data_IF_782756453067
#
_entry.id   IF_782756453067
#
_cell.length_a   1.000
_cell.length_b   1.000
_cell.length_c   1.000
_cell.angle_alpha   90.00
_cell.angle_beta   90.00
_cell.angle_gamma   90.00
#
_symmetry.space_group_name_H-M   'P 1'
#
loop_
_entity.id
_entity.type
_entity.pdbx_description
1 polymer ?
#
# COMPACT_ATOMS: atom_id res chain seq x y z
N UNK A 1 10.67 -0.32 -4.72
CA UNK A 1 10.59 -1.18 -3.42
C UNK A 1 10.29 -2.88 -4.15
N UNK A 2 10.14 -3.11 -5.02
CA UNK A 2 10.10 -4.35 -5.80
C UNK A 2 11.22 -4.96 -6.16
N UNK A 3 12.45 -4.23 -6.92
CA UNK A 3 13.43 -4.12 -7.06
C UNK A 3 14.41 -4.52 -5.85
N UNK A 4 13.98 -3.87 -4.45
CA UNK A 4 14.76 -4.00 -3.30
C UNK A 4 14.38 -5.22 -2.43
N UNK A 5 13.35 -5.78 -3.18
CA UNK A 5 12.88 -7.01 -2.37
C UNK A 5 11.72 -6.98 -1.02
N UNK A 6 11.24 -5.49 -1.43
CA UNK A 6 10.40 -5.02 -0.17
C UNK A 6 8.69 -5.54 -0.47
N UNK A 7 8.55 -5.69 -1.65
CA UNK A 7 7.07 -6.30 -1.83
C UNK A 7 7.31 -7.62 -2.50
N UNK A 8 7.05 -8.42 -1.33
CA UNK A 8 6.81 -9.69 -1.27
C UNK A 8 6.42 -10.72 -0.15
N UNK A 9 5.95 -11.49 0.03
CA UNK A 9 5.50 -12.39 1.11
C UNK A 9 5.85 -12.82 2.50
N UNK A 10 7.47 -12.71 2.51
CA UNK A 10 8.10 -13.09 3.51
C UNK A 10 7.59 -12.22 5.06
N UNK A 11 7.90 -13.00 5.96
CA UNK A 11 7.40 -12.86 7.07
C UNK A 11 8.35 -12.45 7.73
N UNK A 12 8.56 -11.02 7.72
CA UNK A 12 9.82 -10.39 8.66
C UNK A 12 9.00 -10.31 9.68
N UNK A 13 7.61 -9.71 10.28
CA UNK A 13 7.40 -9.62 12.00
C UNK A 13 6.20 -10.67 11.90
N UNK A 14 6.81 -12.07 11.72
CA UNK A 14 5.49 -12.84 12.56
C UNK A 14 5.70 -13.13 13.99
N UNK A 15 6.21 -12.51 14.39
CA UNK A 15 5.83 -12.13 16.07
C UNK A 15 5.59 -12.03 16.47
N UNK A 16 4.98 -10.13 15.31
CA UNK A 16 3.67 -9.47 16.02
C UNK A 16 2.37 -9.43 15.73
N UNK A 17 1.46 -9.03 16.28
CA UNK A 17 0.32 -9.24 16.34
C UNK A 17 -0.22 -8.51 14.58
N UNK A 18 -1.55 -8.78 14.39
CA UNK A 18 -2.50 -8.31 13.35
C UNK A 18 -1.87 -8.12 11.48
N UNK A 19 -1.28 -9.80 11.67
CA UNK A 19 -0.92 -10.00 10.21
C UNK A 19 -2.50 -10.67 10.11
N UNK A 20 -2.68 -11.23 8.67
CA UNK A 20 -3.34 -12.35 8.07
C UNK A 20 -4.05 -13.51 9.17
N UNK A 21 -4.83 -13.99 9.46
CA UNK A 21 -4.85 -14.66 10.25
C UNK A 21 -6.32 -15.99 9.90
N UNK A 22 -7.31 -14.98 9.18
CA UNK A 22 -8.36 -16.31 8.53
C UNK A 22 -8.09 -16.74 6.97
N UNK A 23 -8.92 -17.81 6.86
CA UNK A 23 -8.75 -18.48 5.39
C UNK A 23 -7.76 -19.67 5.47
N UNK A 24 -7.04 -20.12 4.13
CA UNK A 24 -6.15 -20.87 4.01
C UNK A 24 -4.90 -20.38 4.01
N UNK A 25 -3.60 -20.64 4.28
CA UNK A 25 -2.10 -20.50 3.87
C UNK A 25 -1.86 -19.67 2.81
N UNK A 26 -2.69 -19.88 1.26
CA UNK A 26 -2.31 -18.90 0.40
C UNK A 26 -3.54 -17.80 0.24
N UNK A 27 -4.49 -17.54 1.17
CA UNK A 27 -5.53 -16.41 1.43
C UNK A 27 -5.01 -15.41 2.63
N UNK A 28 -3.59 -15.87 3.28
CA UNK A 28 -3.31 -15.51 4.47
C UNK A 28 -1.78 -14.80 3.66
N UNK A 29 -1.09 -15.38 2.55
CA UNK A 29 -0.46 -15.15 1.80
C UNK A 29 -0.58 -14.17 1.01
N UNK A 30 -1.12 -14.11 0.48
CA UNK A 30 -2.10 -13.01 -0.58
C UNK A 30 -2.23 -11.94 -0.22
N UNK A 31 -3.25 -11.79 1.29
CA UNK A 31 -3.75 -10.99 1.70
C UNK A 31 -2.95 -10.00 2.50
N UNK A 32 -1.18 -10.33 2.50
CA UNK A 32 -0.32 -9.70 3.08
C UNK A 32 0.53 -9.40 2.00
N UNK A 33 0.69 -9.49 0.92
CA UNK A 33 1.10 -9.13 -0.26
C UNK A 33 0.06 -8.05 -0.83
N UNK A 34 -1.14 -7.96 -0.59
CA UNK A 34 -1.89 -7.09 -1.17
C UNK A 34 -2.03 -6.06 -0.04
N UNK A 35 -2.04 -5.86 1.06
CA UNK A 35 -1.80 -5.26 2.10
C UNK A 35 -0.38 -4.60 2.70
N UNK A 36 0.50 -4.99 2.07
CA UNK A 36 2.01 -4.25 1.53
C UNK A 36 2.11 -3.27 0.89
N UNK A 37 1.37 -3.78 -0.27
CA UNK A 37 0.74 -2.66 -1.58
C UNK A 37 0.40 -1.75 -1.31
N UNK A 38 -0.88 -1.72 -0.49
CA UNK A 38 -1.50 -1.11 0.25
C UNK A 38 -0.80 0.21 0.85
N UNK A 39 0.09 -0.70 1.79
CA UNK A 39 0.73 0.50 2.61
C UNK A 39 1.42 1.54 1.81
N UNK A 40 1.69 1.64 0.36
CA UNK A 40 2.21 2.65 -0.36
C UNK A 40 1.41 3.82 -0.44
N UNK A 41 -0.12 3.64 -0.28
CA UNK A 41 -1.25 4.67 -0.24
C UNK A 41 -1.37 5.01 0.61
N UNK A 42 -2.45 6.34 1.39
CA UNK A 42 -2.45 6.44 2.36
C UNK A 42 -4.31 6.23 2.55
N UNK A 43 -4.66 6.16 3.79
CA UNK A 43 -6.10 6.32 3.86
C UNK A 43 -6.91 7.37 4.16
N UNK A 44 -8.00 7.66 3.54
CA UNK A 44 -8.66 9.03 3.21
C UNK A 44 -9.52 8.37 4.75
N UNK A 45 -9.55 9.60 5.12
CA UNK A 45 -10.36 9.54 6.84
C UNK A 45 -10.32 11.68 6.72
N UNK A 46 -11.37 11.62 8.12
CA UNK A 46 -11.27 12.92 8.81
C UNK A 46 -10.32 13.37 10.01
N UNK A 47 -9.42 14.36 9.84
CA UNK A 47 -8.62 14.73 10.21
C UNK A 47 -8.75 14.63 12.08
N UNK A 48 -8.98 13.57 12.62
CA UNK A 48 -9.27 13.33 13.66
C UNK A 48 -8.35 12.16 14.42
N UNK A 49 -7.26 11.85 13.55
CA UNK A 49 -6.53 10.81 13.82
C UNK A 49 -7.40 9.31 13.54
N UNK A 50 -5.94 8.20 13.73
CA UNK A 50 -6.45 7.05 13.06
C UNK A 50 -7.37 6.61 14.22
N UNK A 51 -8.38 5.64 13.70
CA UNK A 51 -9.55 5.07 14.49
C UNK A 51 -9.94 3.86 13.81
N UNK A 52 -9.23 2.56 13.66
CA UNK A 52 -9.27 1.64 13.13
C UNK A 52 -8.51 0.15 13.95
N UNK A 53 -8.73 -0.73 13.33
CA UNK A 53 -7.93 -2.01 14.67
C UNK A 53 -6.50 -1.89 13.84
N UNK A 54 -5.61 -2.05 14.84
CA UNK A 54 -3.93 -1.98 15.01
C UNK A 54 -3.68 -3.18 14.29
N UNK A 55 -2.57 -3.33 13.50
CA UNK A 55 -1.60 -4.34 13.00
C UNK A 55 -0.26 -3.80 13.25
N UNK A 56 0.67 -4.64 14.87
CA UNK A 56 1.62 -4.09 14.93
C UNK A 56 3.05 -4.58 13.30
N UNK A 57 2.16 -5.55 12.70
CA UNK A 57 3.43 -6.01 11.63
C UNK A 57 3.18 -4.81 10.62
N UNK A 58 2.06 -4.40 10.01
CA UNK A 58 2.45 -3.12 9.03
C UNK A 58 2.41 -1.63 9.45
N UNK A 59 2.52 -1.78 11.04
CA UNK A 59 3.08 -0.34 11.82
C UNK A 59 4.60 -0.57 11.50
N UNK A 60 5.45 -1.91 11.48
CA UNK A 60 6.78 -2.07 11.28
C UNK A 60 6.58 -2.11 10.32
N UNK A 61 6.30 -2.26 9.20
CA UNK A 61 6.33 -2.56 7.67
C UNK A 61 6.33 -0.99 7.21
N UNK A 62 5.61 -0.24 7.68
CA UNK A 62 5.56 1.14 7.54
C UNK A 62 6.89 1.86 7.35
N UNK A 63 7.68 1.60 8.49
CA UNK A 63 8.91 2.17 9.04
C UNK A 63 9.77 1.62 7.31
N UNK A 64 9.88 0.32 6.44
CA UNK A 64 10.40 0.18 5.28
C UNK A 64 9.84 1.11 4.21
N UNK A 65 8.67 1.14 4.02
CA UNK A 65 8.02 2.52 3.08
C UNK A 65 8.60 3.28 3.45
N UNK A 66 8.47 4.16 4.60
CA UNK A 66 8.65 5.60 4.82
C UNK A 66 10.49 5.61 4.82
N UNK A 67 11.51 5.04 5.09
CA UNK A 67 12.49 4.62 4.44
C UNK A 67 12.75 4.79 2.77
N UNK A 68 12.08 3.86 2.31
CA UNK A 68 12.36 4.29 0.64
C UNK A 68 11.66 5.42 -0.29
N UNK A 69 10.22 6.06 0.61
CA UNK A 69 10.36 7.14 0.56
C UNK A 69 11.17 7.95 0.91
N UNK A 70 11.43 8.52 1.70
CA UNK A 70 12.84 9.69 2.35
C UNK A 70 14.32 9.05 1.44
N UNK A 71 14.91 8.20 1.01
CA UNK A 71 15.74 8.22 -0.10
C UNK A 71 15.43 8.40 -0.89
N UNK A 72 14.31 8.02 -1.67
CA UNK A 72 14.10 8.52 -3.06
C UNK A 72 13.60 10.22 -3.40
N UNK A 73 13.49 10.78 -1.72
CA UNK A 73 13.08 12.34 -1.71
C UNK A 73 14.61 12.63 -1.88
N UNK A 74 15.42 12.94 -1.17
CA UNK A 74 16.95 12.89 -0.50
C UNK A 74 17.51 12.93 -2.18
N UNK A 75 17.93 11.71 -3.11
CA UNK A 75 17.74 11.43 -4.41
C UNK A 75 17.24 12.66 -5.40
N UNK A 76 16.24 13.10 -4.62
CA UNK A 76 15.69 14.05 -6.30
C UNK A 76 16.21 15.33 -5.39
N UNK A 77 16.03 15.60 -4.32
CA UNK A 77 16.59 16.97 -3.85
C UNK A 77 18.49 16.94 -4.19
N UNK A 78 18.48 15.87 -4.09
CA UNK A 78 20.11 16.22 -4.74
C UNK A 78 20.03 16.10 -6.50
N UNK A 79 19.80 15.21 -7.35
CA UNK A 79 19.60 15.67 -8.41
C UNK A 79 19.34 17.31 -8.83
N UNK A 80 18.51 17.44 -8.42
CA UNK A 80 17.89 19.05 -8.27
C UNK A 80 19.28 20.00 -8.23
N UNK A 81 19.57 19.56 -6.72
CA UNK A 81 21.06 20.37 -6.21
C UNK A 81 22.09 20.70 -7.38
N UNK A 82 22.55 19.88 -7.95
CA UNK A 82 22.98 19.03 -8.96
C UNK A 82 23.00 20.06 -9.81
N UNK A 83 21.64 20.06 -10.48
CA UNK A 83 21.42 20.88 -11.62
C UNK A 83 21.37 22.14 -11.82
N UNK A 84 21.47 22.53 -10.37
CA UNK A 84 21.54 24.37 -10.28
C UNK A 84 22.95 24.33 -10.43
N UNK A 85 23.81 23.68 -9.32
CA UNK A 85 25.25 23.95 -9.10
C UNK A 85 26.02 23.88 -10.49
N UNK A 86 25.87 23.12 -10.96
CA UNK A 86 26.31 22.66 -12.29
C UNK A 86 26.16 23.71 -13.20
N UNK A 87 24.80 24.44 -13.52
CA UNK A 87 24.14 25.66 -14.24
C UNK A 87 23.59 24.78 -15.37
N UNK A 88 22.98 23.77 -15.39
CA UNK A 88 22.32 22.81 -16.32
C UNK A 88 20.77 23.51 -16.14
N UNK A 89 20.30 24.32 -15.06
CA UNK A 89 19.20 24.74 -15.22
C UNK A 89 19.05 26.05 -14.78
N UNK A 90 18.09 26.92 -15.29
CA UNK A 90 18.32 28.89 -15.26
C UNK A 90 17.85 29.14 -13.49
N UNK A 91 18.58 29.67 -13.08
CA UNK A 91 18.61 30.11 -11.55
C UNK A 91 17.75 31.25 -11.31
N UNK A 92 17.71 32.40 -12.56
CA UNK A 92 17.09 33.50 -12.39
C UNK A 92 15.42 33.11 -12.07
N UNK A 93 14.71 32.89 -11.05
CA UNK A 93 13.84 32.54 -10.54
C UNK A 93 13.59 33.11 -9.15
N UNK A 94 12.09 33.19 -8.84
CA UNK A 94 11.31 33.66 -7.70
C UNK A 94 10.46 32.23 -6.88
N UNK A 95 10.84 31.21 -7.84
CA UNK A 95 9.51 30.63 -6.94
C UNK A 95 10.18 28.95 -6.06
N UNK A 96 10.95 29.51 -5.59
CA UNK A 96 12.10 27.72 -4.88
C UNK A 96 10.94 27.24 -3.83
N UNK A 97 10.12 28.27 -3.02
CA UNK A 97 9.52 27.17 -1.84
C UNK A 97 8.45 26.31 -3.09
N UNK A 98 7.55 26.85 -3.68
CA UNK A 98 6.48 25.99 -4.30
C UNK A 98 7.46 24.59 -5.17
N UNK A 99 8.68 25.16 -5.87
CA UNK A 99 8.99 23.97 -6.73
C UNK A 99 9.42 22.94 -5.62
N UNK A 100 9.94 23.32 -4.66
CA UNK A 100 10.29 21.98 -3.39
C UNK A 100 9.18 21.75 -2.81
N UNK A 101 8.06 22.05 -2.91
CA UNK A 101 6.68 21.76 -2.14
C UNK A 101 6.29 20.70 -3.54
N UNK A 102 6.29 21.30 -4.57
CA UNK A 102 6.12 20.39 -5.77
C UNK A 102 6.65 19.39 -6.31
N UNK A 103 8.01 18.67 -5.55
CA UNK A 103 8.55 17.62 -5.60
C UNK A 103 8.21 16.53 -5.33
N UNK A 104 8.54 15.32 -5.95
CA UNK A 104 7.36 13.90 -5.46
C UNK A 104 7.90 13.27 -4.08
N UNK A 105 7.17 12.53 -3.55
CA UNK A 105 7.47 12.38 -1.94
C UNK A 105 7.38 12.90 -0.50
N UNK A 106 6.82 13.79 -0.77
CA UNK A 106 6.99 15.17 0.00
C UNK A 106 6.01 14.38 1.55
N UNK A 107 5.26 13.55 1.05
CA UNK A 107 3.78 13.70 2.16
C UNK A 107 4.73 12.00 2.67
N UNK A 108 4.30 11.85 4.08
CA UNK A 108 4.65 10.92 4.29
C UNK A 108 3.77 9.78 4.43
N UNK A 109 3.92 8.38 3.79
CA UNK A 109 2.99 7.25 4.29
C UNK A 109 2.89 6.84 5.18
N UNK A 110 1.39 6.17 5.53
CA UNK A 110 0.93 5.30 6.88
C UNK A 110 0.16 4.17 6.30
N UNK A 111 0.17 3.51 7.49
CA UNK A 111 -0.42 1.84 7.14
C UNK A 111 -1.79 1.54 7.43
N UNK A 112 -2.92 3.14 7.00
CA UNK A 112 -4.17 2.81 7.40
C UNK A 112 -4.49 2.07 6.17
N UNK A 113 -4.21 2.57 4.96
CA UNK A 113 -4.46 1.89 3.48
C UNK A 113 -4.51 0.42 3.29
N UNK A 114 -3.39 -0.09 3.95
CA UNK A 114 -3.12 -1.47 4.13
C UNK A 114 -3.65 -2.41 5.50
N UNK A 115 -3.80 -1.72 6.29
CA UNK A 115 -5.00 -2.13 7.46
C UNK A 115 -6.49 -2.57 6.95
N UNK A 116 -6.83 -1.11 6.27
CA UNK A 116 -8.23 -1.15 5.90
C UNK A 116 -8.14 -2.69 4.63
N UNK A 117 -7.16 -2.71 3.76
CA UNK A 117 -7.26 -3.46 2.79
C UNK A 117 -7.18 -5.27 3.30
N UNK A 118 -6.23 -5.31 3.97
CA UNK A 118 -6.01 -6.59 5.30
C UNK A 118 -7.56 -6.78 6.34
N UNK A 119 -7.97 -6.02 6.15
CA UNK A 119 -9.55 -6.04 7.48
C UNK A 119 -10.41 -6.55 6.72
N UNK A 120 -10.32 -6.50 5.22
CA UNK A 120 -11.36 -6.88 4.35
C UNK A 120 -10.76 -7.75 4.02
N UNK A 121 -10.34 -7.86 3.29
CA UNK A 121 -9.58 -9.86 2.63
C UNK A 121 -9.73 -10.71 4.01
N UNK A 122 -9.45 -10.60 5.41
CA UNK A 122 -9.27 -11.05 6.32
C UNK A 122 -10.83 -11.63 6.55
N UNK A 123 -11.97 -10.84 6.69
CA UNK A 123 -12.82 -11.22 7.49
C UNK A 123 -13.78 -11.51 5.95
N UNK A 124 -13.60 -11.73 4.62
CA UNK A 124 -14.30 -12.38 3.71
C UNK A 124 -13.93 -13.78 4.03
N UNK A 125 -13.02 -14.82 4.01
CA UNK A 125 -13.07 -15.93 4.00
C UNK A 125 -14.06 -16.38 5.27
N UNK A 126 -14.88 -15.64 6.01
CA UNK A 126 -16.07 -16.11 7.03
C UNK A 126 -17.35 -16.06 6.57
N UNK A 127 -17.59 -15.34 4.91
CA UNK A 127 -18.30 -15.55 4.24
C UNK A 127 -18.69 -17.38 3.57
N UNK A 128 -20.21 -17.56 3.58
CA UNK A 128 -19.86 -18.78 2.79
C UNK A 128 -19.27 -19.26 1.57
N UNK A 129 -19.75 -18.07 0.63
CA UNK A 129 -18.88 -17.60 -0.63
C UNK A 129 -18.07 -16.13 -1.10
N UNK A 130 -16.91 -16.41 -0.19
CA UNK A 130 -16.21 -15.25 -0.38
C UNK A 130 -16.12 -14.52 -1.86
N UNK A 131 -16.10 -14.85 -3.00
CA UNK A 131 -15.95 -14.84 -3.85
C UNK A 131 -17.25 -13.80 -4.80
N UNK A 132 -18.46 -14.13 -4.31
CA UNK A 132 -20.00 -13.76 -4.44
C UNK A 132 -20.21 -12.23 -4.68
N UNK A 133 -20.58 -11.50 -4.99
CA UNK A 133 -21.12 -10.39 -5.35
C UNK A 133 -21.70 -9.75 -3.47
N UNK A 134 -22.63 -10.77 -3.26
CA UNK A 134 -23.58 -10.32 -2.03
C UNK A 134 -22.39 -10.58 -1.08
N UNK A 135 -21.31 -11.39 -0.66
CA UNK A 135 -20.70 -11.76 0.64
C UNK A 135 -19.11 -10.26 0.68
N UNK A 136 -19.47 -9.67 -0.78
CA UNK A 136 -18.01 -8.73 -1.11
C UNK A 136 -18.72 -7.17 -0.44
N UNK A 137 -20.12 -7.59 -0.70
CA UNK A 137 -20.96 -6.34 -0.44
C UNK A 137 -20.99 -6.24 0.57
N UNK A 138 -21.42 -7.29 1.63
CA UNK A 138 -21.85 -7.12 3.06
C UNK A 138 -20.54 -6.78 3.88
N UNK A 139 -19.27 -7.90 3.74
CA UNK A 139 -18.14 -7.34 4.11
C UNK A 139 -17.75 -5.84 4.29
N UNK A 140 -17.77 -5.39 2.85
CA UNK A 140 -17.34 -3.64 2.43
C UNK A 140 -18.63 -2.96 3.48
N UNK A 141 -19.91 -3.43 3.68
CA UNK A 141 -20.68 -2.46 4.66
C UNK A 141 -20.43 -2.29 6.22
N UNK A 142 -19.41 -3.77 6.73
CA UNK A 142 -18.99 -3.75 8.16
C UNK A 142 -18.08 -3.25 8.13
N UNK A 143 -17.41 -2.40 7.35
CA UNK A 143 -15.92 -1.22 7.42
C UNK A 143 -16.16 -0.11 7.88
N UNK A 144 -17.61 0.89 7.73
CA UNK A 144 -17.67 1.76 8.87
C UNK A 144 -17.81 1.33 10.13
N UNK A 145 -17.68 -0.10 11.37
CA UNK A 145 -17.85 -0.30 12.24
C UNK A 145 -15.95 -0.12 12.75
N UNK A 146 -15.40 -1.01 11.58
CA UNK A 146 -13.71 -1.30 11.98
C UNK A 146 -12.85 0.29 11.79
N UNK A 147 -13.52 1.35 10.57
CA UNK A 147 -13.06 2.42 9.95
C UNK A 147 -14.39 3.81 10.02
N UNK A 148 -14.60 3.70 11.47
CA UNK A 148 -15.61 5.03 11.67
C UNK A 148 -15.39 6.64 11.53
N UNK A 149 -14.05 6.43 10.82
CA UNK A 149 -14.17 7.89 10.50
C UNK A 149 -13.30 7.97 8.86
N UNK A 150 -13.28 6.67 8.37
CA UNK A 150 -12.57 6.41 7.14
C UNK A 150 -14.01 7.99 6.54
N UNK A 151 -13.76 8.19 5.22
CA UNK A 151 -14.70 8.92 4.79
C UNK A 151 -15.45 8.19 3.79
N UNK A 152 -14.72 7.03 3.14
CA UNK A 152 -15.46 5.89 2.61
C UNK A 152 -14.41 4.53 2.67
N UNK A 153 -14.90 3.89 3.31
CA UNK A 153 -14.24 2.37 3.34
C UNK A 153 -13.96 1.77 2.39
N UNK A 154 -15.26 1.59 1.33
CA UNK A 154 -14.84 0.56 -0.35
C UNK A 154 -14.51 1.93 -1.32
N UNK A 155 -14.35 3.23 -0.87
CA UNK A 155 -13.96 3.85 -1.96
C UNK A 155 -11.90 3.73 -1.39
N UNK A 156 -11.85 4.02 -0.06
CA UNK A 156 -10.46 3.08 0.12
C UNK A 156 -10.16 2.39 -0.21
N UNK A 157 -11.29 0.91 0.09
CA UNK A 157 -10.53 -0.37 -0.81
C UNK A 157 -10.10 -0.17 -2.33
N UNK A 158 -10.93 0.52 -2.88
CA UNK A 158 -10.62 0.63 -4.10
C UNK A 158 -9.40 1.35 -5.05
N UNK A 159 -8.96 2.17 -4.17
CA UNK A 159 -8.02 2.97 -4.07
C UNK A 159 -6.62 1.97 -3.93
N UNK A 160 -6.71 0.98 -2.69
CA UNK A 160 -5.96 0.18 -2.66
C UNK A 160 -5.29 -1.00 -3.96
N UNK A 161 -7.17 -1.59 -4.26
CA UNK A 161 -6.94 -2.41 -5.20
C UNK A 161 -6.58 -1.49 -7.02
N UNK A 162 -6.70 -0.37 -6.81
CA UNK A 162 -5.95 0.33 -8.02
C UNK A 162 -4.47 0.77 -8.05
N UNK A 163 -4.14 0.44 -6.51
CA UNK A 163 -2.79 0.65 -6.41
C UNK A 163 -1.94 -0.40 -7.02
N UNK A 164 -2.79 -1.71 -6.45
CA UNK A 164 -2.63 -2.99 -6.39
C UNK A 164 -2.35 -3.39 -8.12
N UNK A 165 -3.88 -2.91 -8.85
CA UNK A 165 -3.38 -2.92 -10.21
C UNK A 165 -2.06 -2.41 -10.76
N UNK A 166 -1.72 -1.18 -10.64
CA UNK A 166 -0.68 -0.43 -11.20
C UNK A 166 0.70 -0.96 -10.52
N UNK A 167 0.77 -1.61 -9.82
CA UNK A 167 2.06 -2.30 -9.11
C UNK A 167 2.11 -3.43 -9.88
N UNK A 168 1.11 -4.61 -10.13
CA UNK A 168 0.85 -5.45 -10.87
C UNK A 168 1.62 -5.21 -12.07
N UNK A 169 1.15 -4.24 -12.91
CA UNK A 169 1.38 -3.90 -13.95
C UNK A 169 3.22 -3.24 -13.96
N UNK A 170 3.52 -2.93 -13.13
CA UNK A 170 4.68 -2.94 -13.13
C UNK A 170 5.85 -3.94 -13.02
N UNK A 171 4.95 -4.46 -12.41
CA UNK A 171 6.03 -6.13 -11.61
C UNK A 171 5.78 -6.73 -13.06
N UNK A 172 5.28 -7.11 -14.18
CA UNK A 172 5.28 -8.03 -15.24
C UNK A 172 6.11 -6.86 -16.43
N UNK A 173 6.14 -5.42 -16.37
CA UNK A 173 7.06 -4.81 -16.96
C UNK A 173 8.37 -4.84 -16.50
N UNK A 174 9.22 -5.05 -15.10
CA UNK A 174 10.24 -5.05 -14.32
C UNK A 174 11.40 -6.26 -14.83
N UNK A 175 11.27 -7.29 -15.83
CA UNK A 175 11.52 -8.65 -15.73
C UNK A 175 12.01 -9.06 -14.52
N UNK A 176 13.88 -9.15 -14.63
CA UNK A 176 14.36 -9.84 -13.55
C UNK A 176 14.35 -8.50 -12.11
N UNK A 177 13.74 -8.19 -12.49
CA UNK A 177 13.95 -6.80 -11.21
C UNK A 177 12.25 -7.03 -10.04
N UNK A 178 11.76 -7.72 -10.59
CA UNK A 178 10.36 -8.17 -9.97
C UNK A 178 10.76 -9.72 -9.77
N UNK A 179 10.85 -10.12 -8.15
CA UNK A 179 10.94 -11.18 -8.00
C UNK A 179 9.58 -12.34 -8.07
N UNK A 180 9.74 -13.50 -7.95
CA UNK A 180 8.50 -14.10 -7.15
C UNK A 180 6.78 -13.77 -8.55
N UNK A 181 7.21 -13.70 -9.38
CA UNK A 181 6.55 -13.11 -10.85
C UNK A 181 5.06 -14.46 -10.44
N UNK A 182 5.41 -15.67 -9.93
CA UNK A 182 4.48 -16.61 -9.84
C UNK A 182 3.49 -16.35 -9.05
N UNK A 183 3.81 -15.70 -7.67
CA UNK A 183 3.17 -15.56 -6.70
C UNK A 183 2.47 -14.17 -6.86
N UNK A 184 3.18 -13.59 -7.91
CA UNK A 184 2.29 -11.87 -8.16
C UNK A 184 1.07 -12.38 -9.03
N UNK A 185 0.96 -13.24 -10.34
CA UNK A 185 -0.58 -13.83 -10.66
C UNK A 185 -1.28 -14.77 -9.81
N UNK A 186 -0.52 -15.34 -8.79
CA UNK A 186 -1.39 -16.20 -8.43
C UNK A 186 -1.93 -15.27 -7.45
N UNK A 187 -1.59 -14.43 -6.87
CA UNK A 187 -2.43 -13.20 -6.08
C UNK A 187 -3.06 -12.16 -6.59
N UNK A 188 -3.23 -11.82 -8.03
CA UNK A 188 -3.45 -11.27 -8.82
C UNK A 188 -4.87 -11.94 -9.54
N UNK A 189 -4.79 -13.22 -9.72
CA UNK A 189 -5.90 -14.29 -10.10
C UNK A 189 -6.87 -13.99 -8.55
N UNK A 190 -6.31 -14.64 -7.41
CA UNK A 190 -7.02 -14.62 -6.45
C UNK A 190 -7.63 -13.36 -6.03
N UNK A 191 -6.96 -12.25 -6.07
CA UNK A 191 -7.42 -11.21 -5.98
C UNK A 191 -9.19 -10.41 -6.46
N UNK A 192 -9.12 -11.24 -7.71
CA UNK A 192 -9.66 -10.56 -8.67
C UNK A 192 -11.08 -10.96 -8.48
N UNK A 193 -11.63 -12.41 -7.85
CA UNK A 193 -12.89 -12.96 -7.29
C UNK A 193 -13.27 -12.00 -5.83
N UNK A 194 -12.17 -11.40 -5.02
CA UNK A 194 -12.06 -10.53 -4.00
C UNK A 194 -12.45 -9.19 -3.80
N UNK A 195 -12.24 -8.25 -4.91
CA UNK A 195 -12.21 -7.07 -4.93
C UNK A 195 -13.79 -6.65 -5.47
#
# INVERSE_FOLDING_TARGET
MARLGLLNTKQWFSHLSGGPMRGSDDDKTFNLLVSRVACIGKLQHKPIGYSGPLSRQLLCYRSLVSQVRSTLRILIEAVLAELFLSGDADRDREDWSEMTLKLPFINDNDCGLGIAARTYLDDLPAQTNPTSPEARAETKAKGKAWFQHSDSFSGNLDLAFKLWDAVYKATQGAGKEAKDAKTWDNTNAWLAGRR
#
